data_IF_432961546964
#
_entry.id   IF_432961546964
#
_cell.length_a   1.000
_cell.length_b   1.000
_cell.length_c   1.000
_cell.angle_alpha   90.00
_cell.angle_beta   90.00
_cell.angle_gamma   90.00
#
_symmetry.space_group_name_H-M   'P 1'
#
loop_
_entity.id
_entity.type
_entity.pdbx_description
1 polymer ?
#
# COMPACT_ATOMS: atom_id res chain seq x y z
N UNK A 1 0.33 12.44 -8.70
CA UNK A 1 1.39 12.05 -10.12
C UNK A 1 1.91 10.57 -10.03
N UNK A 2 1.45 9.78 -10.49
CA UNK A 2 1.37 8.55 -10.81
C UNK A 2 2.52 8.20 -11.92
N UNK A 3 3.78 7.91 -11.24
CA UNK A 3 4.96 7.13 -11.73
C UNK A 3 5.07 6.21 -12.91
N UNK A 4 4.08 6.73 -14.30
CA UNK A 4 3.98 5.92 -15.50
C UNK A 4 5.08 6.72 -16.99
N UNK A 5 5.60 7.35 -16.57
CA UNK A 5 6.55 8.18 -17.68
C UNK A 5 6.85 7.24 -18.07
N UNK A 6 8.21 6.65 -17.87
CA UNK A 6 9.55 6.09 -18.05
C UNK A 6 8.48 4.38 -19.38
N UNK A 7 7.13 4.17 -18.88
CA UNK A 7 7.07 2.74 -20.07
C UNK A 7 7.36 2.42 -21.52
N UNK A 8 7.01 3.55 -22.60
CA UNK A 8 7.21 3.73 -23.67
C UNK A 8 8.84 3.89 -23.91
N UNK A 9 9.68 4.49 -22.98
CA UNK A 9 11.18 4.71 -23.25
C UNK A 9 11.64 2.96 -22.76
N UNK A 10 11.41 2.02 -21.81
CA UNK A 10 11.55 1.41 -21.25
C UNK A 10 11.45 0.19 -22.26
N UNK A 11 9.89 0.18 -22.48
CA UNK A 11 9.46 -0.94 -24.19
C UNK A 11 10.58 -1.16 -24.86
N UNK A 12 10.66 0.50 -25.62
CA UNK A 12 11.57 1.03 -26.83
C UNK A 12 13.28 0.26 -26.37
N UNK A 13 13.51 0.52 -25.48
CA UNK A 13 15.07 -0.04 -24.74
C UNK A 13 14.72 -1.83 -25.23
N UNK A 14 13.92 -2.15 -24.24
CA UNK A 14 14.25 -3.85 -24.13
C UNK A 14 13.52 -4.12 -25.54
N UNK A 15 13.04 -4.14 -26.13
CA UNK A 15 12.52 -4.59 -27.76
C UNK A 15 13.94 -4.54 -28.63
N UNK A 16 14.56 -3.28 -28.69
CA UNK A 16 15.83 -3.42 -29.39
C UNK A 16 17.00 -4.25 -29.10
N UNK A 17 17.12 -5.03 -27.61
CA UNK A 17 17.44 -5.60 -26.76
C UNK A 17 17.49 -7.01 -27.04
N UNK A 18 16.21 -7.24 -26.76
CA UNK A 18 15.48 -8.59 -27.01
C UNK A 18 14.59 -8.82 -28.18
N UNK A 19 15.18 -8.82 -29.23
CA UNK A 19 14.67 -9.05 -30.51
C UNK A 19 13.67 -10.66 -31.08
N UNK A 20 12.67 -10.52 -30.19
CA UNK A 20 11.64 -11.89 -30.22
C UNK A 20 10.99 -12.26 -29.16
N UNK A 21 10.94 -11.61 -28.00
CA UNK A 21 10.33 -12.04 -26.74
C UNK A 21 9.03 -10.63 -27.13
N UNK A 22 7.77 -11.15 -26.17
CA UNK A 22 6.62 -10.48 -26.21
C UNK A 22 6.51 -9.78 -25.13
N UNK A 23 6.85 -8.75 -25.14
CA UNK A 23 7.13 -7.94 -23.56
C UNK A 23 5.66 -7.55 -23.46
N UNK A 24 5.48 -7.77 -22.27
CA UNK A 24 3.90 -7.13 -21.40
C UNK A 24 3.49 -6.11 -20.89
N UNK A 25 3.34 -5.27 -20.70
CA UNK A 25 3.42 -4.07 -19.86
C UNK A 25 1.73 -3.94 -19.02
N UNK A 26 1.75 -4.96 -17.92
CA UNK A 26 0.82 -5.09 -17.04
C UNK A 26 0.35 -4.06 -16.03
N UNK A 27 -0.95 -2.95 -16.16
CA UNK A 27 -1.09 -2.42 -15.48
C UNK A 27 -2.77 -1.94 -15.98
N UNK A 28 -2.99 -1.05 -14.67
CA UNK A 28 -4.48 -0.91 -14.37
C UNK A 28 -5.31 -0.22 -15.01
N UNK A 29 -4.88 0.27 -16.20
CA UNK A 29 -5.88 0.62 -17.77
C UNK A 29 -5.32 1.00 -19.19
N UNK A 30 -6.00 0.98 -19.97
CA UNK A 30 -5.27 1.07 -21.09
C UNK A 30 -5.16 3.02 -21.51
N UNK A 31 -5.50 3.55 -20.52
CA UNK A 31 -5.52 4.74 -20.47
C UNK A 31 -3.70 5.64 -20.03
N UNK A 32 -3.07 4.46 -19.52
CA UNK A 32 -1.42 4.22 -19.23
C UNK A 32 -0.29 3.97 -20.58
N UNK A 33 -0.30 4.94 -20.31
CA UNK A 33 1.07 4.74 -21.41
C UNK A 33 2.05 3.79 -21.39
N UNK A 34 1.54 2.94 -22.95
CA UNK A 34 2.14 1.43 -23.14
C UNK A 34 1.65 0.17 -22.62
N UNK A 35 0.43 0.53 -21.86
CA UNK A 35 -0.19 -0.84 -21.15
C UNK A 35 -0.69 -1.81 -22.12
N UNK A 36 -0.03 -2.87 -22.25
CA UNK A 36 -0.57 -3.86 -23.03
C UNK A 36 -1.58 -4.95 -22.72
N UNK A 37 -2.14 -5.24 -21.57
CA UNK A 37 -2.78 -5.44 -20.71
C UNK A 37 -3.45 -5.01 -19.57
N UNK A 38 -4.55 -5.48 -18.67
CA UNK A 38 -5.00 -4.96 -17.76
C UNK A 38 -5.73 -5.94 -17.24
N UNK A 39 -5.07 -6.59 -15.87
CA UNK A 39 -5.62 -7.87 -15.54
C UNK A 39 -6.51 -7.32 -14.61
N UNK A 40 -7.09 -8.86 -14.83
CA UNK A 40 -8.29 -8.72 -13.51
C UNK A 40 -8.21 -8.86 -12.17
N UNK A 41 -9.18 -8.79 -10.99
CA UNK A 41 -8.64 -8.66 -9.82
C UNK A 41 -8.11 -10.51 -9.64
N UNK A 42 -7.26 -10.71 -8.77
CA UNK A 42 -6.40 -11.74 -8.23
C UNK A 42 -6.30 -12.59 -9.61
N UNK A 43 -5.61 -11.85 -11.18
CA UNK A 43 -5.50 -12.88 -12.29
C UNK A 43 -3.94 -13.10 -11.08
N UNK A 44 -3.20 -13.88 -12.41
CA UNK A 44 -1.52 -14.00 -11.84
C UNK A 44 -1.06 -14.55 -13.11
N UNK A 45 0.31 -14.10 -13.07
CA UNK A 45 1.31 -14.61 -13.93
C UNK A 45 2.75 -15.19 -13.13
N UNK A 46 3.23 -15.36 -14.09
CA UNK A 46 4.89 -16.29 -13.69
C UNK A 46 5.94 -15.44 -14.52
N UNK A 47 6.81 -15.32 -13.29
CA UNK A 47 8.23 -14.67 -14.41
C UNK A 47 9.29 -15.82 -13.40
N UNK A 48 9.53 -16.40 -14.26
CA UNK A 48 10.38 -17.86 -13.77
C UNK A 48 9.29 -18.23 -12.29
N UNK A 49 10.08 -18.69 -11.50
CA UNK A 49 9.96 -19.06 -10.29
C UNK A 49 8.56 -18.05 -9.48
N UNK A 50 8.94 -16.63 -9.51
CA UNK A 50 7.74 -15.83 -9.36
C UNK A 50 6.09 -15.86 -9.56
N UNK A 51 4.91 -16.50 -8.38
CA UNK A 51 3.89 -15.93 -9.06
C UNK A 51 3.88 -14.72 -8.53
N UNK A 52 3.06 -14.40 -9.58
CA UNK A 52 2.30 -12.30 -9.23
C UNK A 52 1.45 -12.42 -9.60
N UNK A 53 0.65 -11.91 -8.40
CA UNK A 53 -0.88 -11.89 -8.45
C UNK A 53 -1.45 -10.23 -8.48
N UNK A 54 -1.86 -9.92 -9.34
CA UNK A 54 -2.32 -8.71 -9.19
C UNK A 54 -3.86 -8.47 -8.58
N UNK A 55 -3.57 -7.65 -7.54
CA UNK A 55 -4.59 -7.20 -6.81
C UNK A 55 -5.17 -5.89 -7.24
N UNK A 56 -6.53 -5.79 -7.17
CA UNK A 56 -7.06 -4.27 -7.55
C UNK A 56 -7.21 -3.40 -6.40
N UNK A 57 -7.23 -2.33 -6.20
CA UNK A 57 -7.59 -1.69 -4.89
C UNK A 57 -8.20 -0.44 -5.39
N UNK A 58 -8.78 0.43 -5.78
CA UNK A 58 -9.32 1.53 -6.63
C UNK A 58 -9.55 2.05 -5.20
N UNK A 59 -8.63 3.43 -5.04
CA UNK A 59 -9.02 4.43 -4.18
C UNK A 59 -8.11 5.72 -4.90
N UNK A 60 -6.89 5.47 -4.68
CA UNK A 60 -5.92 6.24 -5.23
C UNK A 60 -5.79 7.00 -6.58
N UNK A 61 -6.03 6.07 -7.23
CA UNK A 61 -6.96 6.16 -8.78
C UNK A 61 -8.02 5.13 -8.77
N UNK A 62 -8.87 4.89 -9.87
CA UNK A 62 -9.70 3.70 -10.23
C UNK A 62 -8.84 3.13 -10.62
N UNK A 63 -7.73 2.97 -11.03
CA UNK A 63 -7.34 2.17 -11.86
C UNK A 63 -5.91 1.34 -10.92
N UNK A 64 -5.91 1.58 -9.61
CA UNK A 64 -4.54 1.15 -8.59
C UNK A 64 -4.59 0.06 -8.33
N UNK A 65 -3.05 -0.70 -9.30
CA UNK A 65 -2.87 -2.18 -8.84
C UNK A 65 -1.80 -2.29 -7.70
N UNK A 66 -1.77 -3.05 -6.95
CA UNK A 66 -1.01 -4.03 -6.06
C UNK A 66 -0.65 -5.24 -6.69
N UNK A 67 0.95 -5.26 -6.63
CA UNK A 67 1.54 -6.95 -7.07
C UNK A 67 2.33 -7.58 -5.98
N UNK A 68 1.24 -8.75 -5.59
CA UNK A 68 1.85 -9.64 -4.83
C UNK A 68 2.56 -10.54 -5.06
N UNK A 69 4.10 -10.80 -4.78
CA UNK A 69 4.59 -11.68 -5.57
C UNK A 69 5.21 -12.79 -4.34
N UNK A 70 5.53 -14.31 -4.81
CA UNK A 70 5.10 -15.30 -4.23
C UNK A 70 7.02 -16.01 -5.19
N UNK A 71 8.30 -16.30 -4.40
CA UNK A 71 9.35 -16.81 -5.17
C UNK A 71 8.82 -18.62 -4.25
N UNK A 72 8.21 -19.41 -5.48
CA UNK A 72 7.63 -20.50 -5.36
C UNK A 72 9.23 -21.47 -4.98
N UNK A 73 10.06 -21.13 -5.00
CA UNK A 73 11.91 -22.03 -4.87
C UNK A 73 12.00 -21.32 -3.59
N UNK A 74 11.95 -19.98 -3.23
CA UNK A 74 12.43 -19.87 -1.84
C UNK A 74 11.57 -19.50 -0.70
N UNK A 75 10.03 -19.60 -1.34
CA UNK A 75 9.32 -18.91 0.11
C UNK A 75 9.21 -17.74 -0.05
N UNK A 76 10.31 -17.00 -0.21
CA UNK A 76 10.33 -15.53 0.08
C UNK A 76 8.92 -14.93 -0.59
N UNK A 77 8.43 -13.47 -0.50
CA UNK A 77 6.96 -13.06 -0.20
C UNK A 77 7.21 -11.56 -0.36
N UNK A 78 7.04 -10.89 -1.31
CA UNK A 78 6.53 -9.15 -1.35
C UNK A 78 5.51 -8.55 -1.82
N UNK A 79 4.75 -6.95 -1.44
CA UNK A 79 4.08 -6.74 -2.20
C UNK A 79 4.64 -5.09 -2.77
N UNK A 80 4.22 -4.99 -3.95
CA UNK A 80 4.32 -3.33 -4.22
C UNK A 80 3.06 -2.87 -4.42
N UNK A 81 2.68 -1.91 -3.55
CA UNK A 81 1.96 -1.49 -3.25
C UNK A 81 1.49 -0.19 -4.17
N UNK A 82 2.41 0.40 -4.84
CA UNK A 82 2.44 2.04 -5.13
C UNK A 82 1.59 3.35 -4.35
N UNK A 83 1.15 3.84 -4.89
CA UNK A 83 0.32 4.52 -4.39
C UNK A 83 -0.79 3.90 -2.64
N UNK A 84 -1.40 2.65 -2.85
CA UNK A 84 -2.49 2.09 -2.03
C UNK A 84 -1.70 2.33 -0.84
N UNK A 85 -0.72 1.35 -0.53
CA UNK A 85 -0.63 1.04 0.81
C UNK A 85 1.16 2.35 0.83
N UNK A 86 0.95 2.69 2.14
CA UNK A 86 2.55 2.78 2.09
C UNK A 86 2.86 2.62 3.83
N UNK A 87 4.40 2.71 4.43
CA UNK A 87 4.87 2.58 5.75
C UNK A 87 4.00 3.10 6.40
N UNK A 88 3.37 3.02 7.24
CA UNK A 88 2.25 3.61 8.40
C UNK A 88 1.59 4.84 8.01
N UNK A 89 1.07 4.86 6.54
CA UNK A 89 -0.02 5.59 5.49
C UNK A 89 -0.77 4.96 4.64
N UNK A 90 -1.30 5.42 4.10
CA UNK A 90 -2.32 5.40 2.68
C UNK A 90 -1.81 6.24 1.57
N UNK A 91 -2.39 6.34 0.46
CA UNK A 91 -2.85 7.41 -0.73
C UNK A 91 -3.35 8.72 -0.46
N UNK A 92 -3.49 8.89 -1.05
CA UNK A 92 -4.37 10.67 -1.35
C UNK A 92 -5.78 9.91 -2.20
N UNK A 93 -7.45 10.16 -1.75
CA UNK A 93 -8.14 9.32 -2.17
C UNK A 93 -8.30 10.08 -3.43
N UNK A 94 -7.81 10.52 -4.19
CA UNK A 94 -7.59 11.51 -5.71
C UNK A 94 -9.12 11.03 -6.21
N UNK A 95 -9.42 9.61 -6.61
CA UNK A 95 -10.91 9.02 -7.18
C UNK A 95 -11.41 7.98 -6.93
N UNK A 96 -11.49 8.22 -5.72
CA UNK A 96 -12.01 7.40 -4.65
C UNK A 96 -12.55 8.12 -2.96
N UNK A 97 -13.33 6.95 -2.57
CA UNK A 97 -13.96 7.35 -0.91
C UNK A 97 -13.26 6.97 -0.46
N UNK A 98 -13.13 7.24 1.01
CA UNK A 98 -12.76 6.66 2.51
C UNK A 98 -13.23 4.88 3.01
N UNK A 99 -14.69 4.38 1.93
CA UNK A 99 -15.07 3.45 1.57
C UNK A 99 -14.26 2.84 0.77
N UNK A 100 -13.49 3.17 -0.18
CA UNK A 100 -12.73 2.34 -1.53
C UNK A 100 -11.62 2.33 -0.85
N UNK A 101 -10.89 2.83 0.49
CA UNK A 101 -9.75 2.74 1.01
C UNK A 101 -9.69 1.38 1.83
N UNK A 102 -11.13 1.48 2.93
CA UNK A 102 -11.32 0.48 3.67
C UNK A 102 -11.21 -0.70 2.86
N UNK A 103 -12.10 -0.53 2.18
CA UNK A 103 -12.25 -1.90 1.21
C UNK A 103 -10.82 -2.56 0.95
N UNK A 104 -9.94 -1.56 -0.33
CA UNK A 104 -8.92 -1.55 -0.78
C UNK A 104 -7.95 -2.54 0.41
N UNK A 105 -7.61 -1.90 1.58
CA UNK A 105 -6.43 -1.95 2.49
C UNK A 105 -7.07 -3.34 3.15
N UNK A 106 -7.76 -2.90 3.87
CA UNK A 106 -8.40 -3.95 4.97
C UNK A 106 -9.46 -4.76 4.87
N UNK A 107 -9.72 -5.34 3.33
CA UNK A 107 -10.64 -6.52 3.04
C UNK A 107 -9.47 -7.43 1.57
N UNK A 108 -9.61 -6.37 0.65
CA UNK A 108 -9.30 -7.10 -0.88
C UNK A 108 -8.02 -7.33 -0.30
N UNK A 109 -6.80 -6.49 0.08
CA UNK A 109 -5.27 -6.80 0.43
C UNK A 109 -4.73 -7.85 1.15
N UNK A 110 -6.11 -7.40 2.10
CA UNK A 110 -5.43 -8.97 3.37
C UNK A 110 -6.32 -10.35 3.16
N UNK A 111 -7.22 -9.92 2.45
CA UNK A 111 -7.46 -11.34 2.01
C UNK A 111 -7.11 -11.64 0.87
N UNK A 112 -6.71 -11.48 0.08
CA UNK A 112 -5.75 -11.52 -1.16
C UNK A 112 -4.25 -11.96 -0.22
N UNK A 113 -3.79 -11.57 0.09
CA UNK A 113 -2.71 -11.91 1.05
C UNK A 113 -2.59 -13.26 1.79
N UNK A 114 -3.70 -13.35 2.66
CA UNK A 114 -4.06 -14.60 3.53
C UNK A 114 -3.39 -14.34 4.50
N UNK A 115 -4.37 -14.54 5.85
CA UNK A 115 -3.42 -13.95 7.46
C UNK A 115 -2.36 -15.09 7.90
N UNK A 116 -1.81 -16.34 7.76
CA UNK A 116 -1.08 -17.09 7.72
C UNK A 116 0.13 -16.16 6.98
N UNK A 117 0.60 -15.37 5.72
CA UNK A 117 1.31 -14.79 5.05
C UNK A 117 1.67 -13.40 5.64
N UNK A 118 0.67 -12.58 6.04
CA UNK A 118 1.20 -11.51 6.60
C UNK A 118 2.26 -10.69 7.55
N UNK A 119 2.70 -11.75 8.17
CA UNK A 119 3.91 -11.48 9.09
C UNK A 119 5.54 -11.97 7.91
N UNK A 120 5.22 -12.37 6.59
CA UNK A 120 6.07 -12.84 5.69
C UNK A 120 6.01 -12.00 4.44
N UNK A 121 5.29 -11.24 4.20
CA UNK A 121 5.06 -10.58 3.29
C UNK A 121 5.59 -8.69 3.21
N UNK A 122 6.75 -8.39 3.14
CA UNK A 122 7.72 -7.59 2.58
C UNK A 122 6.62 -6.16 1.75
N UNK A 123 6.67 -4.86 2.65
CA UNK A 123 6.17 -4.31 1.64
C UNK A 123 6.56 -2.96 0.62
N UNK A 124 6.65 -2.95 -0.12
CA UNK A 124 7.56 -1.92 -1.20
C UNK A 124 6.43 -1.13 -1.54
N UNK A 125 6.68 0.37 -1.11
CA UNK A 125 5.39 1.44 -1.26
C UNK A 125 5.98 2.22 -3.01
N UNK A 126 5.14 2.83 -3.20
CA UNK A 126 5.33 3.58 -4.69
C UNK A 126 6.77 4.81 -4.03
N UNK A 127 6.58 5.23 -2.83
CA UNK A 127 7.21 6.49 -2.03
C UNK A 127 7.74 6.26 -0.81
N UNK A 128 8.80 6.79 -0.66
CA UNK A 128 9.70 6.97 0.97
C UNK A 128 8.83 7.94 1.83
N UNK A 129 7.12 7.97 2.22
CA UNK A 129 6.65 9.04 2.60
C UNK A 129 6.86 8.61 4.51
N UNK A 130 7.54 7.48 4.62
CA UNK A 130 7.23 7.07 5.99
C UNK A 130 7.70 7.96 7.21
N UNK A 131 8.62 8.89 6.95
CA UNK A 131 9.34 10.12 7.73
C UNK A 131 7.80 10.96 7.95
N UNK A 132 7.34 11.49 7.26
CA UNK A 132 5.68 12.54 7.22
C UNK A 132 4.96 11.63 7.37
N UNK A 133 4.59 10.15 7.28
CA UNK A 133 3.81 9.43 8.33
C UNK A 133 3.78 9.23 9.40
N UNK A 134 4.64 9.01 10.00
CA UNK A 134 5.20 9.11 11.47
C UNK A 134 4.77 10.24 12.34
N UNK A 135 5.47 11.25 11.61
CA UNK A 135 5.15 12.46 11.96
C UNK A 135 3.37 13.13 12.61
N UNK A 136 2.92 12.35 11.42
CA UNK A 136 1.29 12.75 11.49
C UNK A 136 1.17 11.46 12.70
N UNK A 137 1.09 10.72 12.87
CA UNK A 137 0.68 9.77 13.51
C UNK A 137 1.33 10.22 15.01
N UNK A 138 2.51 10.61 15.59
CA UNK A 138 2.63 11.30 16.43
C UNK A 138 1.75 12.36 16.81
N UNK A 139 2.22 13.29 15.91
CA UNK A 139 1.15 14.36 16.28
C UNK A 139 -0.34 14.24 16.42
N UNK A 140 -1.06 13.08 16.03
CA UNK A 140 -2.71 13.52 15.83
C UNK A 140 -2.99 11.99 16.28
N UNK A 141 -2.17 10.85 16.97
CA UNK A 141 -3.03 9.42 16.74
C UNK A 141 -1.99 8.77 17.95
N UNK A 142 -0.99 8.93 18.59
CA UNK A 142 -0.53 8.44 19.64
C UNK A 142 0.81 9.46 20.06
N UNK A 143 0.26 10.20 20.70
CA UNK A 143 0.94 11.88 21.30
C UNK A 143 2.06 11.31 21.69
N UNK A 144 1.92 10.27 22.63
CA UNK A 144 2.90 10.01 23.99
C UNK A 144 3.12 9.02 23.64
N UNK A 145 4.67 8.76 24.21
CA UNK A 145 5.20 7.21 24.24
C UNK A 145 4.79 6.21 24.61
N UNK A 146 4.87 5.03 24.46
CA UNK A 146 3.84 3.78 24.97
C UNK A 146 2.39 3.70 24.79
N UNK A 147 1.80 5.05 23.89
CA UNK A 147 0.86 4.67 23.44
C UNK A 147 0.93 3.08 22.52
N UNK A 148 1.37 3.00 21.78
CA UNK A 148 1.77 2.28 21.03
C UNK A 148 3.39 1.52 20.44
N UNK A 149 3.60 0.40 21.08
CA UNK A 149 5.00 -0.22 21.31
C UNK A 149 5.49 -0.42 19.91
N UNK A 150 4.95 -0.72 19.06
CA UNK A 150 5.08 -0.88 17.86
C UNK A 150 5.29 0.01 16.86
N UNK A 151 4.81 1.11 16.78
CA UNK A 151 4.36 2.41 16.39
C UNK A 151 5.45 3.29 17.01
N UNK A 152 6.23 2.95 18.39
CA UNK A 152 7.49 3.65 19.09
C UNK A 152 8.50 3.13 18.29
N UNK A 153 8.66 1.35 18.10
CA UNK A 153 9.56 0.75 17.40
C UNK A 153 9.93 1.37 15.63
N UNK A 154 9.01 1.77 15.17
CA UNK A 154 8.60 2.19 14.06
C UNK A 154 9.46 3.71 13.46
N UNK A 155 8.94 4.39 14.59
CA UNK A 155 9.12 5.65 15.06
C UNK A 155 10.67 5.82 15.02
N UNK A 156 11.75 5.27 16.23
CA UNK A 156 13.06 4.91 16.65
C UNK A 156 13.53 4.49 15.36
N UNK A 157 13.09 3.20 14.64
CA UNK A 157 13.77 2.76 13.43
C UNK A 157 14.05 3.87 12.57
N UNK A 158 13.06 5.07 12.21
CA UNK A 158 13.36 6.26 11.21
C UNK A 158 14.32 7.07 11.45
N UNK A 159 14.94 6.90 12.79
CA UNK A 159 15.54 7.73 13.52
C UNK A 159 17.05 7.77 12.93
N UNK A 160 17.36 6.32 12.75
CA UNK A 160 18.80 5.89 12.13
C UNK A 160 18.93 4.94 10.78
N UNK A 161 17.49 4.80 10.36
CA UNK A 161 17.41 4.65 8.67
C UNK A 161 16.87 5.32 8.27
N UNK A 162 16.78 5.61 6.99
CA UNK A 162 16.83 6.93 5.65
C UNK A 162 15.62 6.30 4.52
N UNK A 163 15.87 5.03 4.69
CA UNK A 163 15.04 4.35 3.85
C UNK A 163 14.50 3.13 5.04
N UNK A 164 12.78 3.07 4.14
CA UNK A 164 12.55 1.92 4.94
C UNK A 164 11.60 0.76 4.24
N UNK A 165 11.77 0.87 3.39
CA UNK A 165 11.48 0.08 2.29
C UNK A 165 11.96 -1.67 1.99
N UNK A 166 10.66 -2.04 1.57
CA UNK A 166 11.11 -3.59 2.13
C UNK A 166 11.47 -4.25 3.40
N UNK A 167 11.65 -3.27 4.57
CA UNK A 167 12.11 -3.66 5.73
C UNK A 167 11.02 -4.28 6.42
N UNK A 168 9.44 -3.68 6.50
CA UNK A 168 8.37 -3.76 7.59
C UNK A 168 7.65 -4.73 6.36
N UNK A 169 6.85 -5.33 7.20
CA UNK A 169 5.61 -6.35 6.58
C UNK A 169 4.19 -6.33 6.68
N UNK A 170 3.44 -6.65 6.28
CA UNK A 170 2.05 -6.45 6.13
C UNK A 170 1.81 -6.62 7.78
N UNK A 171 2.14 -7.86 8.36
CA UNK A 171 1.74 -7.80 9.64
C UNK A 171 1.73 -6.41 10.65
N UNK A 172 3.27 -6.23 10.30
CA UNK A 172 4.05 -4.69 11.29
C UNK A 172 3.10 -3.75 10.95
N UNK A 173 2.30 -3.37 9.94
CA UNK A 173 1.47 -2.48 9.75
C UNK A 173 -0.13 -2.07 10.31
N UNK A 174 -0.30 -3.30 10.53
CA UNK A 174 -1.82 -4.04 11.37
C UNK A 174 -1.32 -3.43 12.66
N UNK A 175 0.24 -3.40 13.09
CA UNK A 175 0.80 -2.82 14.19
C UNK A 175 0.74 -1.49 14.86
N UNK A 176 0.80 -0.55 13.61
CA UNK A 176 0.91 0.29 13.88
C UNK A 176 0.25 1.78 12.97
N UNK A 177 -0.49 1.17 11.43
CA UNK A 177 -0.80 2.27 10.54
C UNK A 177 -2.30 2.50 10.75
N UNK A 178 -2.54 4.04 11.01
CA UNK A 178 -3.84 4.00 11.59
C UNK A 178 -5.21 3.72 10.93
N UNK A 179 -4.71 3.78 9.61
CA UNK A 179 -5.55 3.39 8.31
C UNK A 179 -5.84 1.80 8.22
N UNK A 180 -5.05 1.35 8.55
CA UNK A 180 -5.60 -0.34 8.86
C UNK A 180 -5.41 -0.96 10.24
N UNK A 181 -6.22 0.27 11.35
CA UNK A 181 -6.57 0.17 12.26
C UNK A 181 -7.69 1.05 12.84
N UNK A 182 -8.46 1.27 12.25
CA UNK A 182 -9.56 2.07 12.23
C UNK A 182 -10.77 1.55 13.38
N UNK A 183 -10.42 0.63 13.78
CA UNK A 183 -11.28 0.53 15.11
C UNK A 183 -10.32 0.74 16.85
N UNK A 184 -8.99 1.49 16.41
CA UNK A 184 -8.64 1.41 17.57
C UNK A 184 -8.94 2.94 17.82
N UNK A 185 -9.20 3.06 19.23
CA UNK A 185 -9.41 4.10 20.17
C UNK A 185 -9.43 5.53 19.88
N UNK A 186 -7.36 5.35 19.97
CA UNK A 186 -6.30 6.81 19.52
C UNK A 186 -7.27 6.86 17.86
N UNK A 187 -7.32 6.43 17.24
CA UNK A 187 -7.35 6.44 15.96
C UNK A 187 -8.72 7.12 15.36
N UNK A 188 -10.13 6.67 16.31
CA UNK A 188 -10.97 6.81 16.84
C UNK A 188 -11.62 8.49 17.19
N UNK A 189 -10.94 8.59 18.22
CA UNK A 189 -11.07 9.41 19.27
C UNK A 189 -10.06 11.22 18.20
N UNK A 190 -8.94 10.74 17.14
CA UNK A 190 -8.52 11.50 16.62
C UNK A 190 -9.24 12.38 15.54
N UNK A 191 -10.45 11.41 15.20
CA UNK A 191 -11.47 11.83 14.33
C UNK A 191 -12.50 12.86 14.38
N UNK A 192 -12.98 12.45 16.11
CA UNK A 192 -13.96 12.81 16.61
C UNK A 192 -15.16 11.92 17.10
N UNK A 193 -14.56 10.79 16.51
CA UNK A 193 -15.89 9.30 16.62
C UNK A 193 -15.47 8.88 18.34
N UNK A 194 -15.62 9.72 19.15
CA UNK A 194 -15.41 9.78 20.98
C UNK A 194 -16.48 8.58 21.30
N UNK A 195 -17.93 8.06 20.84
CA UNK A 195 -18.32 6.99 21.04
C UNK A 195 -18.76 6.29 20.17
N UNK A 196 -17.49 6.04 18.68
CA UNK A 196 -17.60 5.08 18.55
C UNK A 196 -18.53 4.62 17.84
N UNK A 197 -19.00 4.99 17.25
CA UNK A 197 -20.98 5.03 16.34
C UNK A 197 -20.49 5.40 14.62
N UNK A 198 -19.22 5.92 14.56
CA UNK A 198 -18.88 5.97 13.10
C UNK A 198 -18.41 4.87 12.67
N UNK A 199 -18.99 4.43 11.54
CA UNK A 199 -18.77 3.63 10.30
C UNK A 199 -17.35 3.62 9.63
N UNK A 200 -16.84 2.18 9.66
CA UNK A 200 -15.09 2.35 9.28
C UNK A 200 -14.71 3.40 7.80
N UNK A 201 -15.82 3.34 7.15
CA UNK A 201 -15.76 4.23 6.32
C UNK A 201 -15.76 5.71 6.51
N UNK A 202 -16.28 6.18 7.43
CA UNK A 202 -16.88 7.41 7.94
C UNK A 202 -14.70 7.71 8.44
N UNK A 203 -14.59 6.92 9.34
CA UNK A 203 -13.28 7.04 10.41
C UNK A 203 -12.01 6.77 9.35
N UNK A 204 -12.47 6.42 8.29
CA UNK A 204 -10.90 6.06 7.27
C UNK A 204 -11.29 7.72 6.16
N UNK A 205 -12.35 8.50 5.84
CA UNK A 205 -12.37 9.52 5.15
C UNK A 205 -12.38 10.25 6.52
N UNK A 206 -12.52 10.64 7.18
CA UNK A 206 -11.70 12.02 8.40
C UNK A 206 -10.69 11.67 8.50
N UNK A 207 -10.05 10.81 9.14
CA UNK A 207 -8.82 10.38 9.19
C UNK A 207 -7.70 10.71 7.95
N UNK A 208 -8.09 10.16 6.61
CA UNK A 208 -7.97 11.01 5.54
C UNK A 208 -7.82 12.67 5.27
N UNK A 209 -9.11 12.69 5.56
CA UNK A 209 -8.76 14.33 5.65
C UNK A 209 -7.80 15.04 6.54
N UNK A 210 -7.59 14.68 7.90
CA UNK A 210 -7.19 15.29 8.93
C UNK A 210 -5.75 15.25 9.01
N UNK A 211 -5.22 14.33 7.63
CA UNK A 211 -3.64 13.98 7.45
C UNK A 211 -3.42 14.87 6.13
N UNK A 212 -4.08 15.01 5.65
CA UNK A 212 -4.37 15.95 4.34
C UNK A 212 -4.03 17.64 4.66
N UNK A 213 -4.61 17.69 5.75
CA UNK A 213 -4.51 19.32 6.16
C UNK A 213 -3.49 19.59 7.65
N UNK A 214 -2.26 18.79 7.21
CA UNK A 214 -0.96 18.46 8.19
C UNK A 214 -0.17 18.78 6.79
#
# INVERSE_FOLDING_TARGET
>A
MTIRGGNLALYSILCQENSGHDIKIIGGSKSSPGVTEVPDNLQQYHLGNLRVTCIRTPCHTKDSICYYIKDLETGEQCIFTGDTLFIAGCGRFFEGTGRDMDMALNQIMLRAVGETNWNKVKIYPGHEYTKGNVSFIRAKIYSDIGQNKEFDALEQYCKSNECTTGHFTLRDELGYNPFMRLDDRAVRLAVGDTAGTYPRSVVMQELRKLKNAM
#
